data_IF_528499533213
#
_entry.id   IF_528499533213
#
_cell.length_a   1.000
_cell.length_b   1.000
_cell.length_c   1.000
_cell.angle_alpha   90.00
_cell.angle_beta   90.00
_cell.angle_gamma   90.00
#
_symmetry.space_group_name_H-M   'P 1'
#
loop_
_entity.id
_entity.type
_entity.pdbx_description
1 polymer ?
#
# COMPACT_ATOMS: atom_id res chain seq x y z
N UNK A 1 54.57 -5.07 6.53
CA UNK A 1 53.28 -4.59 7.34
C UNK A 1 52.28 -3.68 6.93
N UNK A 2 51.79 -4.35 5.93
CA UNK A 2 51.12 -3.16 4.70
C UNK A 2 49.82 -4.31 4.43
N UNK A 3 49.58 -5.54 4.55
CA UNK A 3 48.45 -6.27 3.76
C UNK A 3 47.49 -6.40 4.64
N UNK A 4 47.55 -6.50 6.22
CA UNK A 4 46.64 -6.58 7.33
C UNK A 4 45.78 -5.43 7.10
N UNK A 5 46.00 -4.57 7.00
CA UNK A 5 45.14 -3.18 7.45
C UNK A 5 44.12 -3.41 5.85
N UNK A 6 44.24 -4.21 4.15
CA UNK A 6 43.58 -4.19 3.09
C UNK A 6 42.27 -4.71 3.75
N UNK A 7 42.96 -5.99 4.40
CA UNK A 7 41.26 -7.05 4.69
C UNK A 7 40.63 -6.44 5.44
N UNK A 8 40.72 -5.75 6.19
CA UNK A 8 39.75 -5.34 7.12
C UNK A 8 39.19 -4.14 6.88
N UNK A 9 39.37 -3.83 5.26
CA UNK A 9 38.43 -2.62 5.31
C UNK A 9 37.38 -3.07 3.99
N UNK A 10 37.86 -4.30 3.24
CA UNK A 10 37.42 -5.24 2.40
C UNK A 10 35.78 -5.97 3.58
N UNK A 11 36.00 -6.29 4.34
CA UNK A 11 35.08 -6.54 5.26
C UNK A 11 34.14 -6.06 5.28
N UNK A 12 34.57 -4.46 5.41
CA UNK A 12 33.14 -3.34 6.50
C UNK A 12 32.51 -3.18 4.97
N UNK A 13 32.22 -3.84 3.56
CA UNK A 13 31.77 -3.19 2.79
C UNK A 13 30.37 -3.59 2.15
N UNK A 14 30.49 -4.86 2.51
CA UNK A 14 28.92 -5.71 2.49
C UNK A 14 28.14 -6.44 3.28
N UNK A 15 28.07 -5.78 4.33
CA UNK A 15 26.96 -5.64 4.71
C UNK A 15 25.75 -4.69 4.39
N UNK A 16 24.89 -5.25 3.39
CA UNK A 16 24.14 -4.78 2.49
C UNK A 16 22.59 -5.46 3.64
N UNK A 17 21.98 -4.03 4.75
CA UNK A 17 21.47 -4.51 5.68
C UNK A 17 19.79 -5.22 4.68
N UNK A 18 20.02 -6.14 4.36
CA UNK A 18 19.01 -6.70 4.10
C UNK A 18 17.69 -6.54 4.75
N UNK A 19 16.87 -5.92 4.52
CA UNK A 19 15.45 -5.12 5.00
C UNK A 19 14.54 -6.75 4.77
N UNK A 20 13.84 -6.51 6.00
CA UNK A 20 12.86 -7.55 6.02
C UNK A 20 11.19 -6.68 5.54
N UNK A 21 10.13 -6.69 4.07
CA UNK A 21 9.17 -6.55 4.02
C UNK A 21 8.45 -7.15 4.60
N UNK A 22 6.70 -6.60 5.11
CA UNK A 22 5.76 -7.47 5.58
C UNK A 22 4.43 -7.40 4.54
N UNK A 23 3.97 -8.52 4.14
CA UNK A 23 3.09 -8.95 3.61
C UNK A 23 2.16 -9.73 3.85
N UNK A 24 0.80 -9.70 3.25
CA UNK A 24 -0.32 -10.45 3.41
C UNK A 24 -0.69 -11.44 2.09
N UNK A 25 -0.83 -12.48 2.47
CA UNK A 25 -1.19 -14.04 1.65
C UNK A 25 -2.74 -14.01 1.88
N UNK A 26 -4.02 -15.06 1.18
CA UNK A 26 -4.79 -14.96 0.96
C UNK A 26 -4.86 -16.42 0.70
N UNK A 27 -5.76 -17.35 1.78
CA UNK A 27 -6.01 -17.00 3.16
C UNK A 27 -5.16 -16.18 4.17
N UNK A 28 -5.50 -15.27 5.08
CA UNK A 28 -4.92 -14.09 5.66
C UNK A 28 -3.81 -14.96 6.05
N UNK A 29 -2.56 -15.03 5.81
CA UNK A 29 -0.66 -15.23 6.10
C UNK A 29 0.03 -13.83 6.30
N UNK A 30 0.68 -13.85 7.61
CA UNK A 30 1.61 -12.77 6.94
C UNK A 30 3.03 -13.26 7.34
N UNK A 31 3.31 -12.63 6.14
CA UNK A 31 4.71 -13.17 5.58
C UNK A 31 5.80 -12.08 6.04
N UNK A 32 7.08 -12.31 5.51
CA UNK A 32 8.55 -11.63 5.80
C UNK A 32 8.49 -12.42 4.41
N UNK A 33 9.07 -10.95 3.62
CA UNK A 33 10.00 -11.10 1.98
C UNK A 33 11.39 -10.36 2.35
N UNK A 34 11.96 -11.16 1.96
CA UNK A 34 13.68 -10.76 1.88
C UNK A 34 13.80 -9.93 0.67
N UNK A 35 14.22 -8.54 1.04
CA UNK A 35 14.00 -7.58 -0.37
C UNK A 35 15.29 -7.71 -1.33
N UNK A 36 16.16 -8.79 -0.88
CA UNK A 36 17.34 -9.28 -1.32
C UNK A 36 17.32 -10.04 -2.33
N UNK A 37 16.27 -11.52 -2.27
CA UNK A 37 16.17 -12.43 -3.11
C UNK A 37 14.66 -13.45 -3.57
N UNK A 38 14.20 -12.77 -2.89
CA UNK A 38 12.71 -12.03 -2.97
C UNK A 38 11.98 -13.74 -1.89
N UNK A 39 12.82 -14.28 -1.30
CA UNK A 39 12.12 -15.34 -0.34
C UNK A 39 10.95 -14.51 0.35
N UNK A 40 10.02 -15.76 0.63
CA UNK A 40 9.07 -15.30 1.28
C UNK A 40 8.99 -16.60 2.32
N UNK A 41 8.87 -15.88 3.84
CA UNK A 41 8.84 -16.52 4.91
C UNK A 41 7.53 -16.51 5.90
N UNK A 42 6.44 -17.12 6.23
CA UNK A 42 5.45 -17.29 6.89
C UNK A 42 5.72 -16.51 8.20
N UNK A 43 5.22 -15.60 9.08
CA UNK A 43 5.70 -15.34 10.61
C UNK A 43 5.01 -16.15 11.08
N UNK A 44 3.84 -16.94 11.24
CA UNK A 44 3.29 -17.70 12.08
C UNK A 44 2.37 -18.90 11.01
N UNK A 45 1.51 -19.00 11.94
CA UNK A 45 -0.25 -19.77 10.82
C UNK A 45 -0.95 -18.96 10.55
N UNK A 46 -1.48 -19.59 9.21
CA UNK A 46 -2.05 -19.15 8.18
C UNK A 46 -3.61 -18.69 9.30
N UNK A 47 -4.62 -17.96 9.34
CA UNK A 47 -5.48 -17.60 10.13
C UNK A 47 -6.61 -17.31 8.70
N UNK A 48 -7.48 -18.94 8.61
CA UNK A 48 -8.09 -18.95 7.76
C UNK A 48 -9.62 -18.46 8.03
N UNK A 49 -10.06 -18.36 8.80
CA UNK A 49 -11.50 -17.25 8.80
C UNK A 49 -11.67 -15.64 7.83
N UNK A 50 -10.51 -15.74 7.38
CA UNK A 50 -10.45 -13.97 6.35
C UNK A 50 -10.02 -14.38 5.00
N UNK A 51 -10.30 -13.88 4.13
CA UNK A 51 -9.71 -13.40 2.82
C UNK A 51 -9.50 -12.02 3.18
N UNK A 52 -8.30 -11.98 2.31
CA UNK A 52 -7.68 -10.56 2.46
C UNK A 52 -7.69 -10.12 0.61
N UNK A 53 -8.03 -8.93 0.63
CA UNK A 53 -8.15 -8.06 -1.07
C UNK A 53 -7.03 -7.03 -1.36
N UNK A 54 -6.35 -6.85 -2.37
CA UNK A 54 -5.18 -5.94 -2.79
C UNK A 54 -5.26 -5.22 -1.70
N UNK A 55 -3.98 -4.41 -1.51
CA UNK A 55 -3.50 -3.38 -1.22
C UNK A 55 -4.52 -2.47 0.51
N UNK A 56 -5.25 -3.69 1.09
CA UNK A 56 -5.77 -3.05 2.29
C UNK A 56 -5.22 -3.61 3.77
N UNK A 57 -4.04 -3.03 3.72
CA UNK A 57 -2.98 -3.06 4.88
C UNK A 57 -2.12 -1.97 5.32
N UNK A 58 -1.67 -1.83 6.37
CA UNK A 58 -0.59 -1.07 6.76
C UNK A 58 -0.06 -1.56 8.14
N UNK A 59 1.59 -0.96 8.03
CA UNK A 59 2.31 -1.46 9.25
C UNK A 59 2.17 -0.35 10.68
N UNK A 60 1.75 -0.14 11.71
CA UNK A 60 2.51 -0.31 12.54
C UNK A 60 3.84 -0.39 13.19
N UNK A 61 4.94 0.28 12.40
CA UNK A 61 6.00 -0.02 13.20
C UNK A 61 5.94 0.09 14.46
N UNK A 62 5.40 1.01 15.04
CA UNK A 62 5.94 1.31 16.14
C UNK A 62 5.55 0.58 17.83
N UNK A 63 4.40 -0.31 17.01
CA UNK A 63 3.79 -1.12 17.95
C UNK A 63 4.22 -2.97 17.30
N UNK A 64 4.33 -2.88 16.35
CA UNK A 64 4.53 -4.54 15.51
C UNK A 64 3.69 -4.67 15.19
N UNK A 65 2.43 -3.77 14.60
CA UNK A 65 0.86 -4.68 14.43
C UNK A 65 0.84 -4.36 12.70
N UNK A 66 0.44 -4.96 11.69
CA UNK A 66 -0.07 -5.29 10.57
C UNK A 66 -1.38 -4.88 10.61
N UNK A 67 -2.12 -4.13 10.46
CA UNK A 67 -3.49 -3.84 10.15
C UNK A 67 -3.82 -4.06 9.11
N UNK A 68 -4.85 -4.77 8.62
CA UNK A 68 -5.63 -5.00 7.32
C UNK A 68 -7.45 -5.41 7.62
N UNK A 69 -7.72 -4.75 6.57
CA UNK A 69 -9.28 -5.43 5.97
C UNK A 69 -9.01 -6.75 5.15
N UNK A 70 -9.95 -8.12 6.11
CA UNK A 70 -10.86 -8.76 5.76
C UNK A 70 -11.95 -8.98 5.50
N UNK A 71 -12.34 -9.71 5.02
CA UNK A 71 -13.68 -10.15 4.54
C UNK A 71 -13.82 -11.76 5.34
N UNK A 72 -14.33 -11.79 6.43
CA UNK A 72 -14.66 -12.76 7.04
C UNK A 72 -15.93 -13.99 6.58
N UNK A 73 -15.24 -15.17 6.81
CA UNK A 73 -15.53 -15.90 5.55
C UNK A 73 -16.84 -16.54 6.29
N UNK A 74 -16.76 -16.82 7.13
CA UNK A 74 -18.61 -17.34 8.26
C UNK A 74 -19.31 -15.71 7.72
N UNK A 75 -19.32 -14.95 8.56
CA UNK A 75 -20.29 -13.88 8.20
C UNK A 75 -20.39 -12.95 7.50
N UNK A 76 -19.38 -13.32 6.37
CA UNK A 76 -19.45 -12.34 4.91
C UNK A 76 -19.30 -10.87 5.07
N UNK A 77 -18.59 -9.97 6.37
CA UNK A 77 -18.41 -9.00 6.82
C UNK A 77 -17.11 -8.75 6.88
N UNK A 78 -17.12 -7.29 6.62
CA UNK A 78 -15.43 -6.97 6.34
C UNK A 78 -15.58 -6.63 7.76
N UNK A 79 -14.15 -7.21 8.33
CA UNK A 79 -13.06 -6.84 9.72
C UNK A 79 -11.95 -5.98 9.23
N UNK A 80 -11.61 -5.18 10.82
CA UNK A 80 -10.38 -4.50 10.86
C UNK A 80 -9.38 -5.38 11.64
N UNK A 81 -8.61 -6.40 11.06
CA UNK A 81 -7.75 -6.74 11.85
C UNK A 81 -6.67 -6.49 11.85
N UNK A 82 -5.76 -6.66 13.43
CA UNK A 82 -4.39 -6.04 13.65
C UNK A 82 -3.38 -7.57 14.17
N UNK A 83 -2.77 -7.88 13.15
CA UNK A 83 -1.78 -8.77 13.53
C UNK A 83 -0.26 -8.54 14.18
N UNK A 84 -0.05 -9.17 14.86
CA UNK A 84 1.68 -9.34 15.41
C UNK A 84 2.52 -9.22 14.16
N UNK A 85 3.61 -8.72 14.17
CA UNK A 85 4.56 -9.25 12.85
C UNK A 85 5.69 -9.99 13.57
N UNK A 86 5.31 -10.34 14.95
CA UNK A 86 6.49 -11.44 15.39
C UNK A 86 6.16 -12.53 16.06
N UNK A 87 4.36 -12.70 16.08
CA UNK A 87 3.94 -13.81 16.05
C UNK A 87 2.70 -14.91 15.34
N UNK A 88 2.26 -14.03 14.36
CA UNK A 88 1.01 -13.58 13.83
C UNK A 88 -0.05 -14.05 14.34
N UNK A 89 -0.09 -13.71 16.00
CA UNK A 89 -1.47 -13.66 15.88
C UNK A 89 -2.66 -12.32 15.97
N UNK A 90 -3.49 -12.84 15.94
CA UNK A 90 -4.55 -11.40 15.59
C UNK A 90 -4.88 -10.76 17.61
N UNK A 91 -4.22 -9.34 17.29
CA UNK A 91 -4.44 -8.77 18.92
C UNK A 91 -5.57 -7.88 18.72
N UNK A 92 -5.79 -7.42 17.62
CA UNK A 92 -6.98 -7.02 17.18
C UNK A 92 -7.86 -7.08 16.42
N UNK A 93 -9.44 -7.09 16.65
CA UNK A 93 -10.37 -8.07 15.65
C UNK A 93 -11.49 -6.81 15.57
N UNK A 94 -11.65 -6.26 15.02
CA UNK A 94 -12.92 -4.87 14.89
C UNK A 94 -13.72 -4.94 13.86
N UNK A 95 -15.33 -5.28 14.15
CA UNK A 95 -16.43 -5.70 13.07
C UNK A 95 -17.00 -3.98 12.25
N UNK A 96 -16.53 -3.75 11.68
CA UNK A 96 -16.49 -2.88 11.06
C UNK A 96 -18.18 -2.82 10.40
N UNK A 97 -18.42 -1.81 9.88
CA UNK A 97 -19.93 -1.36 9.27
C UNK A 97 -20.04 -1.40 8.11
N UNK A 98 -18.63 -1.73 7.01
CA UNK A 98 -19.30 -1.80 5.85
C UNK A 98 -19.20 -2.77 5.18
N UNK A 99 -19.87 -2.45 3.89
CA UNK A 99 -20.65 -3.72 2.94
C UNK A 99 -18.98 -4.26 2.57
N UNK A 100 -19.55 -6.13 2.17
CA UNK A 100 -18.55 -6.42 1.58
C UNK A 100 -19.11 -6.63 -0.27
N UNK A 101 -18.09 -5.78 -0.73
CA UNK A 101 -18.27 -6.01 -2.39
C UNK A 101 -18.14 -7.52 -3.04
N UNK A 102 -18.01 -7.76 -4.44
CA UNK A 102 -18.13 -8.98 -4.60
C UNK A 102 -16.27 -9.18 -4.63
N UNK A 103 -15.63 -8.09 -4.73
CA UNK A 103 -14.52 -8.36 -3.97
C UNK A 103 -13.88 -7.04 -2.72
N UNK A 104 -12.69 -8.11 -1.56
CA UNK A 104 -12.11 -7.37 -0.86
C UNK A 104 -11.12 -6.11 -1.47
N UNK A 105 -10.65 -5.12 -1.10
CA UNK A 105 -9.88 -4.02 -1.56
C UNK A 105 -10.46 -3.37 -2.64
N UNK A 106 -11.77 -3.44 -2.71
CA UNK A 106 -12.73 -2.09 -3.92
C UNK A 106 -13.20 -1.09 -3.03
N UNK A 107 -12.99 0.25 -3.13
CA UNK A 107 -12.63 1.26 -2.34
C UNK A 107 -12.59 1.30 -0.78
N UNK A 108 -11.71 0.51 -0.66
CA UNK A 108 -11.35 0.50 0.64
C UNK A 108 -9.81 0.75 1.03
N UNK A 109 -9.83 1.61 2.11
CA UNK A 109 -8.04 2.26 2.77
C UNK A 109 -7.84 1.71 3.73
N UNK A 110 -6.38 1.24 4.22
CA UNK A 110 -6.12 1.22 5.63
C UNK A 110 -5.06 1.99 5.89
N UNK A 111 -4.73 2.98 6.50
CA UNK A 111 -3.64 3.50 7.11
C UNK A 111 -2.96 4.04 8.07
N UNK A 112 -1.93 3.58 8.38
CA UNK A 112 -1.48 3.90 10.02
C UNK A 112 -0.94 5.36 10.44
N UNK A 113 -1.36 5.87 11.36
CA UNK A 113 -1.30 6.94 11.95
C UNK A 113 -0.40 7.21 12.59
N UNK A 114 1.18 7.88 11.78
CA UNK A 114 2.36 7.83 12.24
C UNK A 114 2.52 8.21 13.91
N UNK A 115 2.97 7.66 14.68
CA UNK A 115 2.81 8.13 16.26
C UNK A 115 1.80 8.11 17.31
N UNK A 116 0.90 7.49 16.69
CA UNK A 116 -0.56 7.41 17.09
C UNK A 116 -0.75 5.79 16.81
N UNK A 117 -1.90 5.58 17.88
CA UNK A 117 -2.62 4.41 17.71
C UNK A 117 -3.95 3.82 16.67
N UNK A 118 -4.09 5.43 16.20
CA UNK A 118 -5.03 5.38 15.42
C UNK A 118 -4.60 4.88 13.80
N UNK A 119 -6.09 4.55 13.84
CA UNK A 119 -6.17 3.53 12.19
C UNK A 119 -7.24 4.16 11.52
N UNK A 120 -6.47 5.11 9.90
CA UNK A 120 -7.54 5.32 8.90
C UNK A 120 -8.24 4.24 8.29
N UNK A 121 -9.62 4.29 8.27
CA UNK A 121 -10.24 3.21 7.42
C UNK A 121 -11.10 3.73 6.45
N UNK A 122 -11.45 3.04 5.06
CA UNK A 122 -12.47 3.19 4.20
C UNK A 122 -13.26 2.46 3.96
N UNK A 123 -14.48 2.37 3.96
CA UNK A 123 -15.53 1.53 3.11
C UNK A 123 -16.28 1.92 2.86
N UNK A 124 -17.53 1.42 2.01
CA UNK A 124 -18.81 1.31 1.72
C UNK A 124 -20.14 1.16 2.66
N UNK A 125 -20.67 2.42 2.42
CA UNK A 125 -21.21 2.50 3.58
C UNK A 125 -22.77 1.17 3.12
N UNK A 126 -23.14 0.79 4.13
CA UNK A 126 -23.92 -0.64 3.57
C UNK A 126 -25.68 -0.06 3.68
N UNK A 127 -25.98 1.12 3.52
CA UNK A 127 -27.23 1.65 3.39
C UNK A 127 -27.57 1.93 2.45
N UNK A 128 -26.29 2.64 1.44
CA UNK A 128 -26.38 3.71 0.44
C UNK A 128 -25.56 3.58 -0.60
N UNK A 129 -26.07 3.67 -2.22
CA UNK A 129 -25.23 2.96 -3.04
C UNK A 129 -24.63 4.09 -3.51
N UNK A 130 -23.04 3.21 -3.79
CA UNK A 130 -21.48 4.37 -4.10
C UNK A 130 -21.43 5.09 -2.58
N UNK A 131 -21.16 5.40 -1.61
CA UNK A 131 -21.17 6.04 -0.52
C UNK A 131 -20.48 5.47 0.29
N UNK A 132 -19.09 6.14 0.71
CA UNK A 132 -17.90 5.55 1.26
C UNK A 132 -18.17 6.46 2.51
N UNK A 133 -17.77 5.89 3.48
CA UNK A 133 -17.26 6.44 5.08
C UNK A 133 -15.82 6.23 5.12
N UNK A 134 -15.34 7.45 5.19
CA UNK A 134 -14.15 7.51 6.10
C UNK A 134 -13.84 7.94 7.38
N UNK A 135 -13.33 7.06 8.37
CA UNK A 135 -13.21 6.58 9.45
C UNK A 135 -12.01 6.76 10.58
N UNK A 136 -11.53 7.42 11.20
CA UNK A 136 -10.74 7.10 12.07
C UNK A 136 -11.13 5.78 13.47
N UNK A 137 -10.13 4.97 13.74
CA UNK A 137 -10.64 3.61 14.77
C UNK A 137 -8.83 3.95 15.46
N UNK A 138 -9.37 4.00 16.83
CA UNK A 138 -8.31 3.66 17.60
C UNK A 138 -9.20 1.98 18.47
N UNK A 139 -7.52 1.06 17.77
CA UNK A 139 -7.85 -0.17 17.79
C UNK A 139 -8.25 -0.05 19.79
N UNK A 140 -7.37 -0.01 20.75
CA UNK A 140 -6.93 -0.24 21.53
C UNK A 140 -8.15 -0.37 22.61
N UNK A 141 -9.26 0.72 22.42
CA UNK A 141 -10.62 1.36 22.49
C UNK A 141 -11.73 0.68 22.13
N UNK A 142 -11.24 0.04 20.68
CA UNK A 142 -12.66 0.56 19.69
C UNK A 142 -13.37 1.43 19.77
N UNK A 143 -12.89 2.68 20.07
CA UNK A 143 -13.64 4.09 19.42
C UNK A 143 -13.43 4.16 17.79
N UNK A 144 -14.41 4.73 17.11
CA UNK A 144 -14.58 5.06 16.20
C UNK A 144 -15.37 6.41 15.92
N UNK A 145 -14.85 7.22 15.36
CA UNK A 145 -14.81 8.55 14.92
C UNK A 145 -14.89 8.76 13.02
N UNK A 146 -16.33 9.05 13.02
CA UNK A 146 -16.67 9.10 11.14
C UNK A 146 -15.69 10.35 11.12
N UNK A 147 -14.97 10.73 10.17
CA UNK A 147 -14.33 11.86 9.42
C UNK A 147 -15.17 12.07 8.67
N UNK A 148 -15.47 11.58 7.15
CA UNK A 148 -15.83 12.14 6.13
C UNK A 148 -16.96 10.87 5.71
N UNK A 149 -18.38 11.57 4.89
CA UNK A 149 -18.86 10.62 3.79
C UNK A 149 -19.08 11.26 2.68
N UNK A 150 -18.85 10.67 1.62
CA UNK A 150 -19.06 11.31 0.30
C UNK A 150 -19.25 10.74 -0.71
N UNK A 151 -19.87 10.68 -1.76
CA UNK A 151 -20.77 9.73 -2.66
C UNK A 151 -19.97 9.53 -4.20
N UNK A 152 -18.99 8.49 -4.21
CA UNK A 152 -18.58 8.80 -5.23
C UNK A 152 -18.32 7.16 -5.94
N UNK A 153 -17.73 6.62 -7.32
CA UNK A 153 -17.71 5.64 -7.57
C UNK A 153 -16.73 4.91 -7.10
N UNK A 154 -17.08 3.23 -7.12
CA UNK A 154 -16.11 2.53 -5.93
C UNK A 154 -14.94 1.98 -7.14
N UNK A 155 -13.78 2.08 -6.88
CA UNK A 155 -12.38 2.39 -7.77
C UNK A 155 -12.06 0.84 -7.82
N UNK A 156 -11.75 -0.03 -8.71
CA UNK A 156 -11.22 -1.65 -8.62
C UNK A 156 -9.76 -0.79 -8.37
N UNK A 157 -9.13 -1.36 -7.84
CA UNK A 157 -7.78 -0.29 -7.18
C UNK A 157 -7.50 0.96 -7.25
N UNK A 158 -6.79 1.67 -6.86
CA UNK A 158 -6.47 3.00 -6.43
C UNK A 158 -5.76 3.06 -5.32
N UNK A 159 -4.92 4.53 -5.79
CA UNK A 159 -3.56 4.73 -4.72
C UNK A 159 -4.00 5.48 -3.44
N UNK A 160 -3.51 5.03 -2.83
CA UNK A 160 -3.94 5.93 -1.52
C UNK A 160 -2.64 5.85 -0.17
N UNK A 161 -2.40 6.93 0.20
CA UNK A 161 -1.18 7.13 1.67
C UNK A 161 -2.07 8.21 2.64
N UNK A 162 -1.14 8.15 3.80
CA UNK A 162 -0.91 9.21 4.38
C UNK A 162 0.05 10.37 4.26
N UNK A 163 -0.21 11.47 4.41
CA UNK A 163 1.29 12.26 4.44
C UNK A 163 1.03 13.03 5.11
N UNK A 164 1.33 13.18 6.75
CA UNK A 164 1.29 14.31 7.98
C UNK A 164 -0.37 14.07 8.16
N UNK A 165 -1.02 15.12 8.07
CA UNK A 165 -2.50 14.92 8.77
C UNK A 165 -3.71 14.90 7.30
N UNK A 166 -2.77 14.73 6.36
CA UNK A 166 -3.67 14.84 5.01
C UNK A 166 -3.66 12.52 4.36
N UNK A 167 -5.04 12.41 4.09
CA UNK A 167 -5.13 11.33 3.68
C UNK A 167 -5.78 11.33 2.76
N UNK A 168 -4.68 10.65 1.42
CA UNK A 168 -4.89 10.84 0.14
C UNK A 168 -5.26 10.01 -0.51
N UNK A 169 -5.98 9.80 -1.59
CA UNK A 169 -7.24 8.81 -1.92
C UNK A 169 -7.85 8.76 -3.20
N UNK A 170 -7.28 8.34 -4.04
CA UNK A 170 -7.65 8.01 -5.66
C UNK A 170 -9.08 7.43 -5.72
N UNK A 171 -10.53 8.25 -6.49
CA UNK A 171 -11.34 7.90 -5.95
C UNK A 171 -12.06 8.21 -7.85
N UNK A 172 -12.90 7.12 -8.36
CA UNK A 172 -13.30 7.23 -9.41
C UNK A 172 -14.52 7.92 -9.44
N UNK A 173 -15.20 9.16 -10.20
CA UNK A 173 -16.23 10.11 -10.33
C UNK A 173 -16.50 10.10 -11.20
N UNK A 174 -18.33 10.26 -11.82
CA UNK A 174 -18.80 10.40 -13.23
C UNK A 174 -19.13 12.25 -13.28
N UNK A 175 -18.51 12.52 -14.51
CA UNK A 175 -18.23 13.43 -14.66
C UNK A 175 -19.12 13.70 -16.32
N UNK A 176 -20.08 14.27 -16.00
CA UNK A 176 -21.07 14.41 -17.39
C UNK A 176 -21.20 12.82 -18.17
N UNK A 177 -21.72 11.49 -17.41
CA UNK A 177 -21.45 10.40 -18.68
C UNK A 177 -20.28 9.57 -18.49
N UNK A 178 -19.14 10.56 -18.25
CA UNK A 178 -18.01 9.34 -18.25
C UNK A 178 -17.02 9.91 -16.99
N UNK A 179 -16.50 8.06 -17.02
CA UNK A 179 -15.14 7.91 -15.77
C UNK A 179 -14.06 8.74 -15.67
N UNK A 180 -14.03 9.22 -14.95
CA UNK A 180 -12.60 10.35 -14.58
C UNK A 180 -11.99 9.71 -13.09
N UNK A 181 -11.07 10.00 -13.18
CA UNK A 181 -10.05 9.65 -11.59
C UNK A 181 -9.66 10.59 -10.99
N UNK A 182 -9.78 11.08 -10.21
CA UNK A 182 -9.19 12.37 -8.96
C UNK A 182 -8.70 11.35 -8.12
N UNK A 183 -7.43 12.61 -7.65
CA UNK A 183 -7.02 11.98 -6.36
C UNK A 183 -7.29 13.43 -5.02
N UNK A 184 -7.93 12.97 -4.00
CA UNK A 184 -8.93 13.36 -3.13
C UNK A 184 -7.98 13.53 -1.99
N UNK A 185 -7.76 14.62 -0.87
CA UNK A 185 -6.87 14.73 -0.03
C UNK A 185 -7.74 15.12 0.89
N UNK A 186 -7.87 14.70 2.12
CA UNK A 186 -8.85 14.68 3.50
C UNK A 186 -8.21 15.01 4.31
N UNK A 187 -8.28 15.84 5.46
CA UNK A 187 -7.52 16.47 6.89
C UNK A 187 -8.25 15.50 7.68
N UNK A 188 -7.46 14.35 8.11
CA UNK A 188 -7.52 13.29 8.98
C UNK A 188 -8.40 13.76 10.88
N UNK A 189 -8.39 14.85 10.63
CA UNK A 189 -8.14 15.78 12.03
C UNK A 189 -9.92 16.21 12.19
N UNK A 190 -10.12 16.79 10.70
CA UNK A 190 -11.82 17.28 11.11
C UNK A 190 -12.45 16.59 9.67
N UNK A 191 -11.60 15.47 8.83
CA UNK A 191 -12.47 15.30 7.89
C UNK A 191 -12.51 15.81 6.84
N UNK A 192 -12.17 17.28 6.30
CA UNK A 192 -12.56 18.14 5.66
C UNK A 192 -11.95 17.84 4.55
N UNK A 193 -12.40 17.97 3.35
CA UNK A 193 -11.24 17.74 1.85
C UNK A 193 -10.44 19.16 1.51
N UNK A 194 -9.42 19.05 1.47
CA UNK A 194 -8.40 19.81 1.58
C UNK A 194 -7.82 20.37 0.15
N UNK A 195 -7.66 19.33 -0.55
CA UNK A 195 -7.63 18.73 -2.06
C UNK A 195 -8.73 18.13 -2.77
N UNK A 196 -8.43 18.69 -4.11
CA UNK A 196 -9.17 17.94 -5.47
C UNK A 196 -7.88 18.47 -6.49
N UNK A 197 -7.63 17.04 -6.71
CA UNK A 197 -6.54 17.27 -8.08
C UNK A 197 -7.12 16.67 -9.18
N UNK A 198 -7.68 16.86 -10.53
CA UNK A 198 -7.80 16.53 -11.29
C UNK A 198 -6.89 16.47 -12.19
N UNK A 199 -6.03 15.31 -12.52
CA UNK A 199 -4.94 14.40 -13.26
C UNK A 199 -5.96 13.63 -14.23
N UNK A 200 -6.18 14.13 -15.44
CA UNK A 200 -6.43 13.64 -16.83
C UNK A 200 -5.39 12.91 -17.32
N UNK A 201 -3.97 13.33 -17.19
CA UNK A 201 -2.48 12.38 -17.61
C UNK A 201 -2.74 11.64 -17.08
N UNK A 202 -3.08 10.89 -15.61
CA UNK A 202 -2.42 9.60 -15.02
C UNK A 202 -3.45 8.96 -14.07
N UNK A 203 -3.64 8.33 -14.11
CA UNK A 203 -4.18 7.18 -13.06
C UNK A 203 -3.46 6.64 -12.23
N UNK A 204 -3.42 7.20 -11.09
CA UNK A 204 -2.97 6.98 -9.79
C UNK A 204 -2.99 5.21 -9.38
N UNK A 205 -1.80 4.82 -8.96
CA UNK A 205 -1.85 3.02 -8.53
C UNK A 205 -0.71 3.29 -7.20
N UNK A 206 -1.04 2.74 -6.18
CA UNK A 206 0.05 2.58 -5.01
C UNK A 206 1.07 3.62 -4.89
N UNK A 207 0.41 4.57 -3.78
CA UNK A 207 1.12 5.68 -3.55
C UNK A 207 1.61 5.17 -2.09
N UNK A 208 2.75 6.21 -1.98
CA UNK A 208 3.20 6.01 -0.70
C UNK A 208 4.36 7.63 -0.47
N UNK A 209 4.09 7.93 0.86
CA UNK A 209 4.92 8.73 2.19
C UNK A 209 6.41 8.63 1.60
N UNK A 210 6.88 9.60 1.38
CA UNK A 210 7.93 9.63 1.67
C UNK A 210 8.40 10.78 2.38
N UNK A 211 8.96 10.18 4.21
CA UNK A 211 9.15 11.38 5.13
C UNK A 211 9.69 12.23 4.85
N UNK A 212 11.05 11.38 4.51
CA UNK A 212 12.46 12.38 4.32
C UNK A 212 12.10 13.52 3.35
N UNK A 213 12.16 12.99 2.36
CA UNK A 213 11.35 14.24 0.78
C UNK A 213 10.20 14.99 1.13
N UNK A 214 9.45 14.40 2.14
CA UNK A 214 7.97 15.24 2.49
C UNK A 214 7.11 14.99 1.11
N UNK A 215 7.42 14.18 0.33
CA UNK A 215 6.57 14.19 -1.30
C UNK A 215 5.74 12.82 -0.91
N UNK A 216 4.87 12.40 -1.58
CA UNK A 216 4.37 11.69 -1.90
C UNK A 216 4.59 10.55 -3.43
N UNK A 217 4.82 9.53 -3.20
CA UNK A 217 5.42 8.78 -4.64
C UNK A 217 4.49 7.61 -4.80
N UNK A 218 4.67 7.73 -6.22
CA UNK A 218 3.68 6.07 -6.75
C UNK A 218 3.53 6.25 -8.31
N UNK A 219 3.17 5.04 -8.79
CA UNK A 219 2.70 4.49 -9.99
C UNK A 219 1.58 5.45 -10.86
N UNK A 220 1.41 5.85 -12.07
CA UNK A 220 1.14 6.82 -12.85
C UNK A 220 0.85 5.51 -13.55
N UNK A 221 -0.35 5.45 -14.77
CA UNK A 221 -1.11 4.95 -15.59
C UNK A 221 -1.23 5.58 -16.56
N UNK A 222 -0.55 5.87 -17.72
CA UNK A 222 -0.69 6.95 -18.50
C UNK A 222 -2.07 6.46 -19.46
N UNK A 223 -3.29 6.55 -19.73
CA UNK A 223 -4.45 6.34 -20.24
C UNK A 223 -3.91 5.69 -21.44
N UNK A 224 -3.12 6.71 -22.49
CA UNK A 224 -3.35 6.07 -23.73
C UNK A 224 -2.42 5.27 -24.41
N UNK A 225 -1.59 4.77 -23.65
CA UNK A 225 -0.12 3.92 -24.06
C UNK A 225 -0.30 3.12 -22.88
N UNK A 226 -1.03 2.57 -22.01
CA UNK A 226 -0.74 1.48 -20.99
C UNK A 226 0.22 1.27 -20.41
N UNK A 227 1.25 2.75 -20.36
CA UNK A 227 2.75 2.53 -20.06
C UNK A 227 2.52 3.44 -18.69
N UNK A 228 3.80 2.72 -17.84
CA UNK A 228 3.56 3.23 -16.76
C UNK A 228 4.71 4.16 -15.76
N UNK A 229 4.70 5.09 -15.25
CA UNK A 229 5.81 6.30 -14.99
C UNK A 229 5.57 6.24 -13.47
N UNK A 230 6.67 6.43 -12.77
CA UNK A 230 7.08 7.12 -11.04
C UNK A 230 6.34 8.52 -11.36
N UNK A 231 5.69 8.99 -10.28
CA UNK A 231 5.55 10.12 -10.11
C UNK A 231 5.27 10.25 -8.47
N UNK A 232 5.75 11.97 -8.82
CA UNK A 232 6.25 12.57 -7.38
C UNK A 232 4.82 13.64 -7.08
N UNK A 233 4.01 13.42 -5.73
CA UNK A 233 3.08 14.42 -5.81
C UNK A 233 3.90 15.06 -4.42
N UNK A 234 3.53 16.78 -5.01
CA UNK A 234 3.97 17.74 -3.85
C UNK A 234 2.75 17.56 -2.47
N UNK A 235 2.41 16.60 -1.39
CA UNK A 235 1.28 17.47 -0.68
C UNK A 235 0.60 18.87 0.00
N UNK A 236 1.87 19.32 -0.08
CA UNK A 236 1.63 21.04 0.22
C UNK A 236 1.08 21.36 -0.82
N UNK A 237 1.20 21.73 -2.45
CA UNK A 237 0.72 22.09 -3.56
C UNK A 237 -0.29 21.47 -3.91
N UNK A 238 -0.56 20.23 -3.93
CA UNK A 238 -1.05 19.20 -4.95
C UNK A 238 -0.94 18.72 -6.41
N UNK A 239 0.71 19.53 -6.45
CA UNK A 239 1.26 19.41 -7.76
C UNK A 239 2.01 17.64 -8.28
N UNK A 240 1.35 17.63 -9.28
CA UNK A 240 1.80 16.34 -9.84
C UNK A 240 3.24 16.20 -10.43
N UNK A 241 3.98 15.63 -10.21
CA UNK A 241 5.56 15.61 -11.48
C UNK A 241 5.61 14.48 -11.59
N UNK A 242 5.79 14.26 -12.67
CA UNK A 242 6.63 12.82 -13.83
C UNK A 242 7.83 12.96 -13.33
N UNK A 243 8.32 11.75 -12.57
CA UNK A 243 10.26 11.26 -12.72
C UNK A 243 10.71 10.73 -14.25
N UNK A 244 10.19 9.66 -13.69
CA UNK A 244 10.41 8.48 -15.35
C UNK A 244 9.79 7.75 -15.40
N UNK A 245 9.83 7.30 -16.59
CA UNK A 245 9.09 5.68 -17.18
C UNK A 245 9.55 4.35 -17.10
N UNK A 246 9.19 3.49 -16.26
CA UNK A 246 8.82 2.30 -16.27
C UNK A 246 8.77 1.39 -17.00
N UNK A 247 9.94 0.38 -17.82
CA UNK A 247 10.14 -0.18 -18.64
C UNK A 247 8.98 -0.82 -19.41
N UNK A 248 8.31 -0.67 -20.69
CA UNK A 248 6.77 -1.14 -21.17
C UNK A 248 6.40 -2.49 -20.68
N UNK A 249 7.50 -3.44 -20.44
CA UNK A 249 7.77 -4.69 -20.31
C UNK A 249 6.47 -5.00 -18.69
N UNK A 250 6.88 -3.89 -17.79
CA UNK A 250 6.09 -3.79 -16.79
C UNK A 250 4.85 -3.86 -16.56
N UNK A 251 4.22 -4.72 -16.53
CA UNK A 251 2.54 -4.73 -15.77
C UNK A 251 2.20 -4.35 -13.91
N UNK A 252 1.09 -3.74 -13.39
CA UNK A 252 1.04 -3.96 -12.60
C UNK A 252 -0.85 -4.49 -12.48
N UNK A 253 -1.13 -5.49 -11.59
CA UNK A 253 -2.39 -5.82 -11.40
C UNK A 253 -3.00 -4.84 -10.64
N UNK A 254 -2.03 -4.67 -9.44
CA UNK A 254 -2.65 -3.62 -8.27
C UNK A 254 -1.38 -3.56 -7.30
N UNK A 255 -0.50 -2.82 -7.43
CA UNK A 255 0.81 -2.77 -6.56
C UNK A 255 0.35 -2.65 -5.01
N UNK A 256 0.66 -3.71 -4.43
CA UNK A 256 1.30 -3.24 -2.86
C UNK A 256 2.66 -2.74 -2.91
N UNK A 257 2.95 -1.80 -2.69
CA UNK A 257 4.02 -0.68 -2.76
C UNK A 257 4.13 -0.30 -1.48
N UNK A 258 5.63 0.03 -1.15
CA UNK A 258 6.52 0.56 -0.11
C UNK A 258 7.38 1.08 -0.36
N UNK A 259 7.73 2.04 0.42
CA UNK A 259 9.47 3.23 -0.01
C UNK A 259 9.97 2.42 1.90
N UNK A 260 11.70 2.75 1.57
CA UNK A 260 12.42 2.43 2.50
C UNK A 260 12.50 4.73 2.22
N UNK A 261 12.34 5.85 3.01
CA UNK A 261 12.80 6.95 2.36
C UNK A 261 14.05 7.43 2.98
N UNK A 262 14.70 6.41 3.91
CA UNK A 262 16.10 6.78 4.29
C UNK A 262 16.72 6.61 2.97
N UNK A 263 16.59 5.48 2.64
CA UNK A 263 17.29 5.55 1.19
C UNK A 263 17.33 5.64 -0.26
N UNK A 264 15.84 6.87 -0.18
CA UNK A 264 15.20 6.74 -1.18
C UNK A 264 14.66 5.84 -2.39
N UNK A 265 14.54 4.36 -1.47
CA UNK A 265 14.00 3.34 -2.01
C UNK A 265 12.76 2.42 -2.12
N UNK A 266 12.31 2.15 -3.19
CA UNK A 266 10.79 1.39 -3.31
C UNK A 266 10.94 0.01 -3.85
N UNK A 267 9.67 -0.40 -3.30
CA UNK A 267 9.66 -1.72 -3.75
C UNK A 267 8.23 -2.39 -4.31
N UNK A 268 8.04 -2.74 -5.20
CA UNK A 268 6.70 -3.38 -6.17
C UNK A 268 6.75 -4.58 -6.76
N UNK A 269 5.16 -5.10 -6.29
CA UNK A 269 4.75 -5.92 -6.73
C UNK A 269 4.66 -6.01 -8.24
N UNK A 270 5.62 -6.57 -9.61
CA UNK A 270 5.01 -6.25 -10.69
C UNK A 270 5.63 -7.62 -11.43
N UNK A 271 4.66 -7.87 -12.65
CA UNK A 271 4.42 -9.00 -13.56
C UNK A 271 5.06 -8.49 -15.13
N UNK A 272 6.02 -9.61 -15.48
CA UNK A 272 6.10 -8.96 -17.27
C UNK A 272 5.09 -9.29 -18.03
N UNK A 273 4.50 -8.28 -18.73
CA UNK A 273 2.87 -8.32 -19.38
C UNK A 273 2.32 -9.99 -19.90
N UNK A 274 3.40 -10.90 -20.43
CA UNK A 274 3.02 -12.21 -20.88
C UNK A 274 1.91 -13.10 -19.09
N UNK A 275 1.02 -13.20 -18.83
CA UNK A 275 0.32 -13.98 -18.24
C UNK A 275 1.25 -15.11 -17.70
N UNK A 276 1.85 -15.87 -18.05
CA UNK A 276 3.00 -16.93 -17.34
C UNK A 276 3.93 -16.10 -16.69
N UNK A 277 4.68 -15.57 -16.94
CA UNK A 277 5.37 -15.41 -16.20
C UNK A 277 5.54 -15.29 -14.34
N UNK A 278 6.40 -15.46 -13.74
CA UNK A 278 6.67 -14.62 -12.17
C UNK A 278 6.12 -13.43 -11.77
N UNK A 279 5.96 -13.09 -10.95
CA UNK A 279 5.34 -12.18 -10.39
C UNK A 279 6.83 -11.83 -9.70
N UNK A 280 7.69 -10.51 -9.81
CA UNK A 280 8.74 -9.56 -9.35
C UNK A 280 8.56 -9.24 -8.29
N UNK A 281 9.38 -8.77 -7.21
CA UNK A 281 9.90 -7.64 -6.36
C UNK A 281 10.93 -6.93 -7.24
N UNK A 282 10.28 -5.48 -7.20
CA UNK A 282 11.06 -4.24 -8.56
C UNK A 282 11.29 -3.09 -7.56
N UNK A 283 12.45 -3.32 -7.22
CA UNK A 283 13.53 -2.34 -6.29
C UNK A 283 13.78 -1.26 -7.31
N UNK A 284 13.16 0.09 -6.76
CA UNK A 284 13.62 1.28 -7.48
C UNK A 284 14.49 2.05 -6.56
N UNK A 285 15.49 3.08 -6.83
CA UNK A 285 15.94 3.71 -6.43
C UNK A 285 15.81 4.90 -6.99
N UNK A 286 14.93 5.75 -6.22
CA UNK A 286 14.13 7.13 -6.55
C UNK A 286 15.10 8.07 -7.01
N UNK A 287 16.76 8.11 -6.74
CA UNK A 287 17.92 8.95 -6.86
C UNK A 287 18.51 9.21 -8.00
N UNK A 288 18.60 7.46 -8.77
CA UNK A 288 19.26 7.00 -9.69
C UNK A 288 18.07 7.11 -10.93
N UNK A 289 16.35 7.15 -10.30
CA UNK A 289 15.28 7.03 -11.40
C UNK A 289 15.20 5.61 -12.18
N UNK A 290 15.80 4.34 -11.38
CA UNK A 290 15.77 3.40 -12.44
C UNK A 290 15.61 2.38 -11.72
N UNK A 291 14.97 1.43 -12.02
CA UNK A 291 15.24 0.13 -11.30
C UNK A 291 16.24 -0.75 -10.85
N UNK A 292 16.98 -0.74 -10.25
CA UNK A 292 18.77 -1.00 -9.52
C UNK A 292 18.22 -3.04 -9.04
N UNK A 293 17.50 -3.42 -9.30
CA UNK A 293 17.27 -4.95 -8.81
C UNK A 293 15.43 -5.37 -9.17
N UNK A 294 15.75 -6.81 -9.29
CA UNK A 294 14.24 -7.26 -9.72
C UNK A 294 14.41 -8.57 -9.47
N UNK A 295 13.58 -9.33 -8.41
CA UNK A 295 13.92 -10.78 -8.37
C UNK A 295 12.67 -11.69 -7.74
N UNK A 296 12.34 -12.97 -8.42
CA UNK A 296 11.21 -13.81 -8.56
C UNK A 296 10.62 -13.62 -6.80
N UNK A 297 9.50 -13.55 -6.91
CA UNK A 297 8.44 -12.99 -5.59
C UNK A 297 7.90 -14.42 -5.31
N UNK A 298 6.82 -14.67 -6.59
CA UNK A 298 5.81 -15.55 -6.64
C UNK A 298 6.04 -16.16 -8.15
N UNK A 299 5.60 -17.78 -8.26
CA UNK A 299 5.24 -18.11 -9.74
C UNK A 299 3.93 -17.44 -10.40
N UNK A 300 2.63 -17.75 -9.21
CA UNK A 300 1.33 -17.64 -10.15
C UNK A 300 0.69 -16.03 -8.92
N UNK A 301 0.00 -15.34 -9.66
CA UNK A 301 -0.51 -14.14 -9.67
C UNK A 301 -1.78 -14.82 -7.81
N UNK A 302 -2.41 -15.70 -7.92
CA UNK A 302 -3.04 -15.82 -6.67
C UNK A 302 -2.59 -16.60 -5.65
N UNK A 303 -1.15 -16.78 -5.55
CA UNK A 303 -0.17 -17.61 -4.49
C UNK A 303 0.56 -15.88 -3.63
N UNK A 304 0.32 -14.81 -4.82
CA UNK A 304 1.15 -13.55 -4.40
C UNK A 304 0.69 -13.06 -3.08
N UNK A 305 1.99 -12.11 -2.84
CA UNK A 305 0.97 -11.33 -1.94
C UNK A 305 -0.10 -10.11 -2.26
N UNK A 306 -1.12 -9.59 -1.15
CA UNK A 306 -1.66 -8.58 -1.52
C UNK A 306 -1.59 -7.25 -0.99
N UNK A 307 -0.77 -7.25 0.05
CA UNK A 307 0.08 -6.15 0.85
C UNK A 307 1.03 -6.10 0.76
N UNK A 308 2.24 -4.87 0.92
CA UNK A 308 3.71 -5.19 1.10
C UNK A 308 3.70 -4.03 1.90
N UNK A 309 4.16 -4.04 3.18
CA UNK A 309 5.19 -2.81 3.83
C UNK A 309 6.41 -2.82 4.44
N UNK A 310 7.18 -1.73 4.68
CA UNK A 310 8.36 -1.52 4.72
C UNK A 310 8.56 -1.78 6.82
N UNK A 311 9.55 -2.26 7.35
CA UNK A 311 9.16 -2.33 8.47
C UNK A 311 10.93 -1.43 9.14
N UNK A 312 10.40 0.17 9.53
CA UNK A 312 11.79 0.53 10.17
C UNK A 312 12.16 0.09 11.38
N UNK A 313 13.02 -0.17 11.78
CA UNK A 313 13.77 -0.48 13.47
C UNK A 313 14.36 0.42 13.52
#
# INVERSE_FOLDING_TARGET
MGLFKLFILLCLISCVLSVDLYGMRSPAELVKVNSENGTITPVGGIYTHEAVGDNVGCLDSKNGIYYFMGTNLETAKIDLLGMDIHTADIKYKIPTTFVTEGYVGVAQIVQCVDGSDDVIIMGRDPKYDHKHNLVRVTPQTNTWKELNQFNFLDPLGGGHTLSGETVWIELSVNISGKYSHKLFGFDINTGKQVFEINDDDYYTTGLNYDKESGMVLGIGIVPQFTHRVIMQLNPKTGIITRLFDLPSTYFLATPPTTINSKDSIGWYIMNDRKVDEPWKLVTLDYNKQAIVKNVNLCPNPKDCLRGLEYYDI
#
